data_IF_027016567752
#
_entry.id   IF_027016567752
#
_cell.length_a   1.000
_cell.length_b   1.000
_cell.length_c   1.000
_cell.angle_alpha   90.00
_cell.angle_beta   90.00
_cell.angle_gamma   90.00
#
_symmetry.space_group_name_H-M   'P 1'
#
loop_
_entity.id
_entity.type
_entity.pdbx_description
1 polymer ?
#
# COMPACT_ATOMS: atom_id res chain seq x y z
N UNK A 1 -45.38 -11.38 38.50
CA UNK A 1 -45.04 -12.02 39.12
C UNK A 1 -45.27 -13.31 38.71
N UNK A 2 -44.46 -13.89 38.15
CA UNK A 2 -44.64 -15.64 37.33
C UNK A 2 -45.39 -15.79 36.13
N UNK A 3 -45.26 -15.99 34.91
CA UNK A 3 -43.89 -16.40 34.07
C UNK A 3 -43.79 -16.07 32.83
N UNK A 4 -42.43 -15.44 32.33
CA UNK A 4 -41.49 -16.07 30.99
C UNK A 4 -42.30 -17.31 30.70
N UNK A 5 -42.38 -18.08 29.57
CA UNK A 5 -41.55 -19.42 28.68
C UNK A 5 -42.81 -18.85 27.75
N UNK A 6 -41.84 -18.40 26.53
CA UNK A 6 -42.35 -18.07 25.25
C UNK A 6 -41.67 -18.74 24.03
N UNK A 7 -41.82 -20.01 23.98
CA UNK A 7 -41.49 -21.01 22.43
C UNK A 7 -40.97 -20.47 21.57
N UNK A 8 -39.42 -21.32 21.85
CA UNK A 8 -38.89 -21.67 20.34
C UNK A 8 -39.72 -21.50 19.25
N UNK A 9 -38.52 -21.17 18.17
CA UNK A 9 -38.72 -21.53 16.47
C UNK A 9 -39.51 -20.16 16.03
N UNK A 10 -38.38 -19.82 15.16
CA UNK A 10 -37.41 -19.74 13.89
C UNK A 10 -36.39 -19.11 13.42
N UNK A 11 -35.47 -19.89 13.59
CA UNK A 11 -34.19 -19.44 12.52
C UNK A 11 -34.22 -18.25 11.26
N UNK A 12 -33.89 -17.12 11.26
CA UNK A 12 -33.46 -16.55 10.41
C UNK A 12 -32.46 -16.20 10.57
N UNK A 13 -31.23 -17.30 9.63
CA UNK A 13 -30.38 -17.09 9.29
C UNK A 13 -29.65 -15.89 8.30
N UNK A 14 -29.59 -14.53 8.85
CA UNK A 14 -29.22 -13.32 7.62
C UNK A 14 -28.25 -13.71 7.76
N UNK A 15 -27.51 -14.38 6.60
CA UNK A 15 -26.51 -14.73 5.95
C UNK A 15 -26.28 -13.37 4.93
N UNK A 16 -25.28 -12.89 4.58
CA UNK A 16 -24.31 -12.28 3.80
C UNK A 16 -24.76 -12.06 2.29
N UNK A 17 -25.01 -10.25 2.25
CA UNK A 17 -24.15 -9.78 1.08
C UNK A 17 -23.75 -8.29 1.53
N UNK A 18 -22.63 -8.53 2.01
CA UNK A 18 -21.76 -7.24 2.07
C UNK A 18 -20.94 -7.44 0.13
N UNK A 19 -21.61 -7.40 -0.65
CA UNK A 19 -21.17 -7.25 -1.97
C UNK A 19 -21.05 -6.24 -1.58
N UNK A 20 -19.97 -5.02 -1.44
CA UNK A 20 -18.79 -4.51 -1.93
C UNK A 20 -18.26 -5.33 -3.12
N UNK A 21 -19.02 -4.92 -4.73
CA UNK A 21 -18.36 -5.14 -5.52
C UNK A 21 -16.98 -4.29 -5.76
N UNK A 22 -15.69 -4.69 -5.46
CA UNK A 22 -14.82 -3.95 -6.13
C UNK A 22 -14.80 -3.52 -7.26
N UNK A 23 -15.07 -2.38 -7.39
CA UNK A 23 -15.22 -1.26 -8.39
C UNK A 23 -14.00 -1.06 -8.81
N UNK A 24 -13.70 -2.20 -9.78
CA UNK A 24 -12.67 -2.37 -11.10
C UNK A 24 -12.41 -1.39 -11.73
N UNK A 25 -12.20 -0.47 -11.68
CA UNK A 25 -12.32 0.88 -13.09
C UNK A 25 -11.13 0.04 -13.94
N UNK A 26 -11.65 -0.49 -15.25
CA UNK A 26 -10.67 -1.02 -16.22
C UNK A 26 -10.23 -0.08 -16.64
N UNK A 27 -8.08 -0.21 -16.30
CA UNK A 27 -7.60 0.68 -16.99
C UNK A 27 -8.02 1.02 -18.39
N UNK A 28 -7.81 2.74 -18.86
CA UNK A 28 -7.79 2.78 -20.71
C UNK A 28 -7.26 1.94 -21.05
N UNK A 29 -6.78 1.54 -22.48
CA UNK A 29 -6.43 0.63 -23.65
C UNK A 29 -4.99 1.64 -23.81
N UNK A 30 -4.15 1.00 -23.45
CA UNK A 30 -2.67 1.47 -24.16
C UNK A 30 -2.91 2.17 -25.79
N UNK A 31 -2.20 3.19 -25.43
CA UNK A 31 -1.66 3.76 -26.85
C UNK A 31 -1.37 3.06 -28.30
N UNK A 32 -2.11 3.10 -29.58
CA UNK A 32 -1.44 2.39 -30.63
C UNK A 32 -0.22 1.86 -30.83
N UNK A 33 0.23 1.08 -30.57
CA UNK A 33 1.88 0.60 -31.30
C UNK A 33 2.53 0.44 -29.69
N UNK A 34 2.14 0.83 -28.81
CA UNK A 34 3.25 1.20 -27.04
C UNK A 34 2.59 -0.16 -26.47
N UNK A 35 3.66 -0.47 -25.50
CA UNK A 35 3.36 -1.78 -25.27
C UNK A 35 4.18 -1.73 -23.77
N UNK A 36 3.40 -1.61 -22.36
CA UNK A 36 3.87 -1.43 -21.21
C UNK A 36 5.40 -1.79 -21.14
N UNK A 37 6.06 -1.55 -20.84
CA UNK A 37 7.89 -2.15 -20.48
C UNK A 37 7.71 -2.88 -18.99
N UNK A 38 7.26 -2.32 -18.05
CA UNK A 38 7.78 -2.06 -17.08
C UNK A 38 6.49 -1.20 -16.20
N UNK A 39 6.35 -1.87 -14.78
CA UNK A 39 5.44 -0.94 -13.54
C UNK A 39 5.61 -1.96 -12.36
N UNK A 40 5.14 -1.25 -11.41
CA UNK A 40 5.23 -1.37 -10.15
C UNK A 40 4.28 -0.68 -9.41
N UNK A 41 3.29 -1.33 -8.93
CA UNK A 41 1.92 -0.86 -7.96
C UNK A 41 2.09 -0.78 -6.59
N UNK A 42 3.33 -1.36 -5.94
CA UNK A 42 3.50 -0.73 -4.38
C UNK A 42 2.63 -1.83 -3.30
N UNK A 43 2.26 -2.35 -3.90
CA UNK A 43 1.02 -3.69 -2.88
C UNK A 43 1.85 -4.04 -2.19
N UNK A 44 3.23 -4.58 -1.68
CA UNK A 44 3.65 -4.63 -0.43
C UNK A 44 4.50 -3.80 0.48
N UNK A 45 3.59 -3.76 1.62
CA UNK A 45 3.88 -3.05 2.71
C UNK A 45 5.54 -3.23 3.24
N UNK A 46 5.83 -2.16 3.34
CA UNK A 46 7.80 -2.20 3.87
C UNK A 46 8.31 -1.57 2.99
N UNK A 47 9.58 -1.95 2.66
CA UNK A 47 10.36 -1.93 2.09
C UNK A 47 10.27 -1.75 0.25
N UNK A 48 10.43 -1.46 -0.42
CA UNK A 48 10.75 -0.91 -2.04
C UNK A 48 11.11 -2.79 -2.18
N UNK A 49 10.35 -3.41 -3.23
CA UNK A 49 10.86 -4.87 -3.55
C UNK A 49 12.74 -4.73 -4.29
N UNK A 50 13.21 -5.35 -3.64
CA UNK A 50 14.57 -4.88 -4.12
C UNK A 50 14.81 -6.21 -5.31
N UNK A 51 14.00 -6.52 -6.07
CA UNK A 51 13.97 -7.33 -7.55
C UNK A 51 13.52 -6.39 -8.45
N UNK A 52 12.91 -4.87 -7.91
CA UNK A 52 13.04 -3.73 -9.14
C UNK A 52 13.80 -2.64 -8.33
N UNK A 53 14.14 -2.51 -6.88
CA UNK A 53 14.28 -1.39 -6.31
C UNK A 53 15.82 -1.43 -5.67
N UNK A 54 16.54 -0.89 -5.70
CA UNK A 54 17.81 -0.35 -5.08
C UNK A 54 18.31 1.02 -3.92
N UNK A 55 18.56 0.97 -3.30
CA UNK A 55 18.84 2.69 -2.57
C UNK A 55 20.30 3.27 -2.50
N UNK A 56 20.20 4.20 -2.65
CA UNK A 56 21.42 4.75 -2.70
C UNK A 56 21.75 5.07 -1.02
N UNK A 57 23.18 5.06 -1.36
CA UNK A 57 23.67 5.62 0.45
C UNK A 57 24.29 6.26 0.59
N UNK A 58 24.24 7.61 1.29
CA UNK A 58 25.89 8.16 1.90
C UNK A 58 25.72 9.75 0.76
N UNK A 59 26.67 9.96 1.21
CA UNK A 59 26.51 11.08 0.47
C UNK A 59 27.15 11.79 -1.11
N UNK A 60 25.86 10.84 -2.14
CA UNK A 60 26.48 10.60 -3.37
C UNK A 60 26.49 11.58 -3.96
N UNK A 61 26.27 12.93 -4.10
CA UNK A 61 26.36 13.99 -5.14
C UNK A 61 26.36 15.12 -4.46
N UNK A 62 27.27 16.08 -5.52
CA UNK A 62 27.51 17.25 -5.27
C UNK A 62 27.01 18.56 -4.50
N UNK A 63 28.19 18.09 -3.56
CA UNK A 63 28.17 19.30 -1.76
C UNK A 63 26.70 19.30 -1.19
N UNK A 64 25.77 18.76 -1.56
CA UNK A 64 24.36 18.75 -0.96
C UNK A 64 24.64 18.52 0.05
N UNK A 65 23.50 18.95 1.20
CA UNK A 65 23.35 18.42 2.23
C UNK A 65 22.75 17.12 2.91
N UNK A 66 22.19 16.50 1.77
CA UNK A 66 21.55 15.48 1.48
C UNK A 66 22.22 14.08 2.07
N UNK A 67 21.79 13.25 2.61
CA UNK A 67 21.97 11.94 3.15
C UNK A 67 20.63 10.85 2.82
N UNK A 68 21.05 10.39 1.74
CA UNK A 68 20.39 9.13 1.50
C UNK A 68 20.44 7.96 2.38
N UNK A 69 19.28 7.50 2.83
CA UNK A 69 19.05 6.30 3.66
C UNK A 69 18.41 5.56 2.99
N UNK A 70 18.32 4.24 3.38
CA UNK A 70 16.99 2.90 3.49
C UNK A 70 15.87 3.55 3.92
N UNK A 71 15.97 3.40 4.89
CA UNK A 71 14.60 4.37 5.58
C UNK A 71 14.01 5.12 6.05
N UNK A 72 14.66 6.13 4.34
CA UNK A 72 13.55 7.57 3.46
C UNK A 72 12.98 6.71 2.66
N UNK A 73 12.75 5.17 2.25
CA UNK A 73 11.66 4.90 1.65
C UNK A 73 11.36 4.03 2.10
N UNK A 74 9.70 3.75 1.83
CA UNK A 74 8.83 2.61 2.66
C UNK A 74 7.47 2.78 1.58
N UNK A 75 7.02 1.25 1.12
CA UNK A 75 5.93 1.34 0.76
C UNK A 75 4.82 1.12 1.87
N UNK A 76 3.73 2.08 2.10
CA UNK A 76 2.92 2.58 2.55
C UNK A 76 1.33 2.75 2.16
N UNK A 77 0.54 1.92 2.35
CA UNK A 77 -1.12 2.17 1.69
C UNK A 77 -1.17 2.16 0.19
N UNK A 78 -0.16 1.51 -0.59
CA UNK A 78 -0.06 1.43 -2.00
C UNK A 78 0.51 2.56 -2.39
N UNK A 79 1.38 3.02 -1.77
CA UNK A 79 2.36 3.69 -2.44
C UNK A 79 3.89 3.56 -1.75
N UNK A 80 4.58 4.19 -2.98
CA UNK A 80 6.29 4.22 -2.47
C UNK A 80 6.06 5.83 -1.84
N UNK A 81 6.62 5.85 -0.29
CA UNK A 81 6.65 6.70 0.29
C UNK A 81 8.18 7.26 0.71
N UNK A 82 8.45 8.50 0.02
CA UNK A 82 9.80 8.84 0.07
C UNK A 82 9.64 10.17 0.77
N UNK A 83 10.62 10.16 1.65
CA UNK A 83 10.57 10.76 3.09
C UNK A 83 11.85 11.43 3.39
N UNK A 84 11.74 13.10 3.24
CA UNK A 84 12.86 13.97 3.39
C UNK A 84 12.85 14.40 4.95
N UNK A 85 14.07 13.90 5.46
CA UNK A 85 13.83 14.48 7.18
C UNK A 85 14.59 15.46 7.16
N UNK A 86 14.59 16.44 7.89
CA UNK A 86 15.72 17.00 8.62
C UNK A 86 15.85 16.35 9.88
N UNK A 87 17.29 16.01 9.68
CA UNK A 87 18.15 15.32 10.85
C UNK A 87 19.26 15.99 11.26
N UNK A 88 19.62 15.66 12.69
CA UNK A 88 21.10 16.16 12.71
C UNK A 88 21.76 14.68 13.34
N UNK A 89 23.10 14.57 12.52
CA UNK A 89 23.57 12.82 12.89
C UNK A 89 25.07 13.72 13.30
N UNK A 90 25.96 12.51 14.04
CA UNK A 90 26.71 12.59 14.64
C UNK A 90 28.00 12.20 13.47
N UNK A 91 29.30 13.10 12.50
CA UNK A 91 30.02 12.41 11.45
C UNK A 91 31.05 11.68 12.70
#
# INVERSE_FOLDING_TARGET
>A
MIPSQFLWTWAVLGVCALAACAQTNPAPPAPDGMKLAWSDEFDQEGNPDPKNWTFETGYARNEEDQWYQSDNATVKNGLLVIEAKREQKPN
#
